data_IF_985973334428
#
_entry.id   IF_985973334428
#
_cell.length_a   1.000
_cell.length_b   1.000
_cell.length_c   1.000
_cell.angle_alpha   90.00
_cell.angle_beta   90.00
_cell.angle_gamma   90.00
#
_symmetry.space_group_name_H-M   'P 1'
#
loop_
_entity.id
_entity.type
_entity.pdbx_description
1 polymer ?
#
# COMPACT_ATOMS: atom_id res chain seq x y z
N UNK A 1 5.64 -7.44 64.68
CA UNK A 1 5.87 -7.59 63.14
C UNK A 1 5.24 -7.99 61.97
N UNK A 2 3.95 -7.16 61.65
CA UNK A 2 3.09 -7.73 60.73
C UNK A 2 2.42 -6.22 59.54
N UNK A 3 3.38 -5.53 59.72
CA UNK A 3 3.32 -4.52 58.46
C UNK A 3 3.69 -3.97 57.48
N UNK A 4 5.13 -4.47 56.84
CA UNK A 4 5.61 -4.37 55.85
C UNK A 4 5.51 -5.35 54.86
N UNK A 5 5.09 -6.84 55.03
CA UNK A 5 4.67 -7.27 54.01
C UNK A 5 3.69 -6.85 52.99
N UNK A 6 2.45 -6.04 53.12
CA UNK A 6 1.53 -5.64 52.06
C UNK A 6 1.96 -4.73 51.61
N UNK A 7 3.02 -3.81 51.86
CA UNK A 7 3.62 -2.66 51.43
C UNK A 7 4.48 -3.01 50.20
N UNK A 8 5.35 -4.26 50.25
CA UNK A 8 5.78 -4.68 49.21
C UNK A 8 4.78 -5.31 48.34
N UNK A 9 3.69 -6.13 48.18
CA UNK A 9 3.08 -6.76 47.94
C UNK A 9 2.19 -5.19 46.48
N UNK A 10 1.61 -4.05 47.09
CA UNK A 10 1.45 -2.81 46.26
C UNK A 10 2.06 -2.41 45.56
N UNK A 11 3.49 -1.97 45.42
CA UNK A 11 4.50 -2.36 44.53
C UNK A 11 4.69 -2.96 43.71
N UNK A 12 4.76 -4.05 43.45
CA UNK A 12 4.73 -4.85 42.44
C UNK A 12 3.53 -5.03 41.58
N UNK A 13 2.31 -4.51 42.01
CA UNK A 13 1.20 -4.36 41.03
C UNK A 13 1.21 -2.72 40.51
N UNK A 14 1.99 -1.80 41.01
CA UNK A 14 1.78 -0.68 40.19
C UNK A 14 2.70 -0.82 39.87
N UNK A 15 3.61 -1.20 39.36
CA UNK A 15 5.01 -1.86 38.32
C UNK A 15 4.71 -2.67 36.98
N UNK A 16 3.30 -3.09 37.01
CA UNK A 16 2.48 -3.90 35.92
C UNK A 16 1.82 -2.68 34.94
N UNK A 17 1.66 -1.63 35.41
CA UNK A 17 0.61 -0.60 35.09
C UNK A 17 1.20 0.44 34.23
N UNK A 18 2.52 0.78 34.08
CA UNK A 18 3.17 1.51 33.25
C UNK A 18 3.79 0.79 32.37
N UNK A 19 3.35 -0.30 31.59
CA UNK A 19 4.32 -1.07 30.68
C UNK A 19 2.96 -0.65 29.38
N UNK A 20 3.02 0.84 28.81
CA UNK A 20 2.72 1.34 27.99
C UNK A 20 4.12 1.69 27.54
N UNK A 21 4.99 0.45 27.13
CA UNK A 21 5.84 0.99 26.83
C UNK A 21 5.68 0.98 25.02
N UNK A 22 5.58 2.29 24.86
CA UNK A 22 5.89 3.12 23.51
C UNK A 22 7.52 1.78 23.30
N UNK A 23 7.02 1.35 21.86
CA UNK A 23 7.30 0.51 21.21
C UNK A 23 8.51 1.31 21.08
N UNK A 24 9.49 1.31 21.47
CA UNK A 24 10.91 2.23 21.22
C UNK A 24 11.42 1.57 20.12
N UNK A 25 11.76 2.55 18.92
CA UNK A 25 11.92 2.50 17.73
C UNK A 25 13.35 2.62 17.63
N UNK A 26 14.40 1.77 17.26
CA UNK A 26 15.55 2.66 17.14
C UNK A 26 16.02 2.92 15.35
N UNK A 27 15.19 2.33 14.36
CA UNK A 27 15.79 2.37 13.39
C UNK A 27 14.30 2.42 12.23
N UNK A 28 13.98 3.58 11.84
CA UNK A 28 12.96 4.04 10.88
C UNK A 28 13.11 2.96 10.08
N UNK A 29 11.93 2.04 9.90
CA UNK A 29 11.86 0.67 9.69
C UNK A 29 11.38 0.49 7.49
N UNK A 30 12.82 0.68 6.97
CA UNK A 30 12.50 0.76 5.70
C UNK A 30 12.14 -0.68 5.29
N UNK A 31 11.04 -0.60 4.56
CA UNK A 31 10.73 -1.80 4.08
C UNK A 31 10.86 -1.85 2.67
N UNK A 32 11.43 -2.78 2.07
CA UNK A 32 11.60 -2.98 0.63
C UNK A 32 10.33 -3.30 -0.05
N UNK A 33 9.92 -2.74 -0.98
CA UNK A 33 8.52 -2.65 -1.73
C UNK A 33 9.49 -3.29 -2.85
N UNK A 34 9.96 -3.49 -3.87
CA UNK A 34 10.47 -4.51 -4.47
C UNK A 34 12.37 -3.71 -5.03
N UNK A 35 13.19 -4.74 -4.75
CA UNK A 35 14.57 -4.96 -5.41
C UNK A 35 15.26 -3.54 -4.50
N UNK A 36 15.94 -2.58 -5.05
CA UNK A 36 15.78 -1.49 -4.26
C UNK A 36 14.90 0.01 -4.32
N UNK A 37 13.87 -0.28 -4.61
CA UNK A 37 12.79 0.74 -4.38
C UNK A 37 12.24 -0.01 -3.00
N UNK A 38 12.37 1.19 -1.49
CA UNK A 38 11.79 0.87 -0.50
C UNK A 38 10.98 1.27 -0.44
N UNK A 39 10.05 1.84 1.39
CA UNK A 39 9.15 2.80 1.66
C UNK A 39 9.85 2.97 3.35
N UNK A 40 9.84 4.07 3.74
CA UNK A 40 10.22 4.23 5.24
C UNK A 40 8.66 4.08 5.57
N UNK A 41 8.22 3.46 6.57
CA UNK A 41 7.15 3.06 7.18
C UNK A 41 7.17 4.47 8.54
N UNK A 42 6.08 5.20 8.42
CA UNK A 42 6.10 6.11 9.69
C UNK A 42 5.70 5.62 10.98
N UNK A 43 6.16 6.22 12.34
CA UNK A 43 5.94 5.11 13.32
C UNK A 43 4.33 6.00 13.67
N UNK A 44 4.09 4.58 13.81
CA UNK A 44 2.39 3.90 14.62
C UNK A 44 2.43 2.74 13.59
N UNK A 45 3.02 2.81 12.26
CA UNK A 45 2.40 1.98 11.40
C UNK A 45 3.10 0.37 11.92
N UNK A 46 1.74 -0.02 11.59
CA UNK A 46 2.06 -1.81 11.99
C UNK A 46 1.34 -2.49 11.04
N UNK A 47 1.93 -3.67 10.49
CA UNK A 47 2.18 -4.46 9.62
C UNK A 47 0.40 -5.35 9.35
N UNK A 48 -0.06 -5.52 8.82
CA UNK A 48 -2.08 -6.05 9.08
C UNK A 48 -1.81 -7.58 8.31
N UNK A 49 -1.24 -7.33 7.15
CA UNK A 49 -1.23 -8.77 6.23
C UNK A 49 -0.94 -8.52 5.11
N UNK A 50 -0.79 -9.47 3.94
CA UNK A 50 -0.85 -9.42 3.01
C UNK A 50 -2.17 -9.69 1.81
N UNK A 51 -2.42 -9.05 1.05
CA UNK A 51 -3.68 -9.60 0.12
C UNK A 51 -3.36 -9.48 -1.68
N UNK A 52 -3.40 -10.49 -2.90
CA UNK A 52 -3.99 -10.14 -3.67
C UNK A 52 -4.82 -9.95 -4.15
N UNK A 53 -4.93 -8.89 -5.30
CA UNK A 53 -5.84 -8.74 -6.20
C UNK A 53 -5.57 -8.36 -7.29
N UNK A 54 -6.71 -9.15 -8.26
CA UNK A 54 -5.98 -9.08 -9.62
C UNK A 54 -7.16 -8.06 -10.47
N UNK A 55 -6.60 -7.29 -11.54
CA UNK A 55 -7.17 -6.44 -12.14
C UNK A 55 -7.08 -6.03 -13.27
N UNK A 56 -8.27 -6.11 -14.20
CA UNK A 56 -8.72 -6.08 -15.99
C UNK A 56 -7.71 -5.40 -15.98
N UNK A 57 -7.05 -5.96 -17.41
CA UNK A 57 -6.47 -5.24 -18.48
C UNK A 57 -7.16 -4.43 -19.62
N UNK A 58 -6.73 -2.82 -19.70
CA UNK A 58 -7.70 -2.38 -20.79
C UNK A 58 -7.73 -3.10 -21.74
N UNK A 59 -6.89 -3.70 -22.83
CA UNK A 59 -6.68 -4.15 -23.69
C UNK A 59 -6.64 -5.43 -23.55
N UNK A 60 -8.23 -6.22 -24.20
CA UNK A 60 -8.14 -7.75 -24.42
C UNK A 60 -7.82 -8.32 -25.56
N UNK A 61 -6.54 -8.53 -26.42
CA UNK A 61 -6.11 -9.36 -27.30
C UNK A 61 -6.38 -10.66 -27.11
N UNK A 62 -6.97 -11.17 -28.51
CA UNK A 62 -6.59 -12.69 -28.59
C UNK A 62 -5.39 -13.37 -27.96
N UNK A 63 -5.41 -14.54 -27.13
CA UNK A 63 -4.19 -14.63 -26.70
C UNK A 63 -3.62 -14.13 -25.58
N UNK A 64 -3.76 -12.90 -25.20
CA UNK A 64 -3.59 -12.14 -23.71
C UNK A 64 -3.84 -12.02 -22.52
N UNK A 65 -3.70 -13.58 -22.15
CA UNK A 65 -4.18 -13.94 -20.59
C UNK A 65 -2.58 -13.71 -20.30
N UNK A 66 -2.58 -13.29 -18.45
CA UNK A 66 -3.39 -13.40 -17.78
C UNK A 66 -3.92 -11.84 -17.30
N UNK A 67 -4.68 -11.56 -16.19
CA UNK A 67 -5.19 -10.59 -15.40
C UNK A 67 -3.89 -9.95 -14.59
N UNK A 68 -3.77 -8.71 -14.63
CA UNK A 68 -2.56 -8.62 -13.82
C UNK A 68 -2.89 -8.36 -12.37
N UNK A 69 -1.96 -9.12 -11.26
CA UNK A 69 -2.06 -9.03 -9.82
C UNK A 69 -1.18 -8.53 -8.97
N UNK A 70 -1.88 -7.49 -8.45
CA UNK A 70 -1.32 -6.82 -7.07
C UNK A 70 -1.15 -7.90 -6.06
N UNK A 71 -0.13 -7.79 -5.70
CA UNK A 71 0.42 -8.44 -4.63
C UNK A 71 0.78 -7.62 -3.35
N UNK A 72 -0.03 -6.92 -2.66
CA UNK A 72 -0.16 -5.96 -1.73
C UNK A 72 0.26 -6.50 -0.25
N UNK A 73 1.22 -5.41 0.58
CA UNK A 73 1.54 -5.67 1.85
C UNK A 73 0.64 -4.47 2.46
N UNK A 74 0.07 -4.76 3.48
CA UNK A 74 -0.93 -3.68 3.95
C UNK A 74 -0.01 -3.40 5.14
N UNK A 75 -0.06 -1.82 5.93
CA UNK A 75 0.48 -1.40 7.00
C UNK A 75 -0.40 -0.38 7.47
N UNK A 76 -1.32 -0.39 8.89
CA UNK A 76 -1.89 0.46 9.41
C UNK A 76 -1.77 1.25 10.53
N UNK A 77 -2.01 2.18 11.11
CA UNK A 77 -2.08 3.54 12.07
C UNK A 77 -3.25 4.23 12.29
N UNK A 78 -4.40 3.38 13.41
CA UNK A 78 -5.48 3.52 13.48
C UNK A 78 -6.81 3.92 11.97
N UNK A 79 -7.03 4.77 11.79
CA UNK A 79 -7.82 4.67 9.86
C UNK A 79 -6.92 5.08 8.67
N UNK A 80 -5.52 5.39 8.93
CA UNK A 80 -4.73 5.53 8.23
C UNK A 80 -4.04 4.42 7.88
N UNK A 81 -3.80 4.02 6.25
CA UNK A 81 -2.93 2.91 5.65
C UNK A 81 -2.00 3.18 5.07
N UNK A 82 -1.25 2.25 4.62
CA UNK A 82 -0.34 2.38 3.44
C UNK A 82 -0.09 0.95 2.59
N UNK A 83 -0.14 1.08 1.43
CA UNK A 83 -0.49 -0.21 0.90
C UNK A 83 0.73 -0.66 -0.13
N UNK A 84 1.72 -1.94 0.34
CA UNK A 84 2.80 -1.56 -0.71
C UNK A 84 2.77 -2.54 -1.93
N UNK A 85 2.79 -2.64 -2.99
CA UNK A 85 2.06 -3.35 -3.88
C UNK A 85 3.13 -3.59 -5.23
N UNK A 86 3.19 -4.84 -5.37
CA UNK A 86 3.60 -5.39 -6.64
C UNK A 86 3.00 -6.19 -7.59
N UNK A 87 3.35 -5.54 -9.36
CA UNK A 87 2.52 -6.24 -10.06
C UNK A 87 3.34 -6.49 -11.03
N UNK A 88 3.71 -7.55 -11.77
CA UNK A 88 4.41 -8.45 -13.02
C UNK A 88 3.83 -8.58 -13.89
N UNK A 89 3.97 -8.58 -15.41
CA UNK A 89 3.58 -9.04 -16.39
C UNK A 89 3.82 -10.66 -16.79
N UNK A 90 3.12 -11.38 -17.28
CA UNK A 90 3.82 -12.85 -17.41
C UNK A 90 3.41 -12.73 -19.24
N UNK A 91 4.45 -13.99 -19.27
CA UNK A 91 5.09 -13.75 -20.63
C UNK A 91 5.74 -12.71 -21.23
N UNK A 92 6.00 -13.05 -22.86
CA UNK A 92 7.03 -12.27 -23.64
C UNK A 92 6.62 -11.13 -24.28
N UNK A 93 5.54 -11.72 -24.87
CA UNK A 93 5.09 -10.12 -25.74
C UNK A 93 4.65 -9.06 -24.85
N UNK A 94 4.52 -9.03 -23.67
CA UNK A 94 3.44 -7.39 -23.44
C UNK A 94 4.68 -7.03 -22.42
N UNK A 95 4.61 -5.28 -22.05
CA UNK A 95 5.03 -5.04 -21.15
C UNK A 95 4.09 -3.50 -21.00
N UNK A 96 4.23 -2.88 -19.23
CA UNK A 96 4.21 -1.89 -19.32
C UNK A 96 4.18 -0.73 -19.98
N UNK A 97 3.12 0.57 -20.43
CA UNK A 97 3.36 1.93 -20.68
C UNK A 97 3.98 2.35 -19.64
N UNK A 98 5.05 3.59 -20.09
CA UNK A 98 5.53 4.34 -19.12
C UNK A 98 4.27 5.09 -18.42
N UNK A 99 5.07 4.92 -16.90
CA UNK A 99 3.99 5.51 -16.00
C UNK A 99 3.71 7.04 -15.99
N UNK A 100 2.66 7.59 -15.93
CA UNK A 100 2.69 9.02 -15.72
C UNK A 100 2.31 9.81 -14.76
N UNK A 101 2.81 10.97 -14.35
CA UNK A 101 2.53 11.56 -12.89
C UNK A 101 3.79 12.22 -13.31
N UNK A 102 3.59 13.42 -11.61
CA UNK A 102 5.31 14.01 -11.08
C UNK A 102 6.23 13.07 -11.18
N UNK A 103 7.00 13.37 -11.40
CA UNK A 103 8.27 13.09 -11.23
C UNK A 103 8.91 13.55 -9.34
N UNK A 104 9.19 12.16 -8.60
CA UNK A 104 9.56 12.56 -7.48
C UNK A 104 10.94 11.84 -6.70
N UNK A 105 11.56 12.56 -6.01
CA UNK A 105 12.59 11.55 -5.18
C UNK A 105 11.96 11.88 -4.31
N UNK A 106 12.20 10.23 -3.98
CA UNK A 106 11.31 9.60 -2.08
C UNK A 106 11.88 8.13 -1.85
N UNK A 107 11.85 8.38 -0.55
CA UNK A 107 12.91 6.48 -0.44
C UNK A 107 13.92 6.52 -0.96
N UNK A 108 14.73 7.36 -1.39
CA UNK A 108 16.18 6.76 -2.02
C UNK A 108 15.80 6.44 -3.45
N UNK A 109 14.72 6.92 -4.15
CA UNK A 109 14.47 5.98 -5.44
C UNK A 109 13.77 7.05 -6.00
N UNK A 110 13.46 7.52 -7.66
CA UNK A 110 12.61 7.61 -8.06
C UNK A 110 11.23 7.68 -8.55
N UNK A 111 10.31 7.81 -8.47
CA UNK A 111 8.74 7.43 -8.40
C UNK A 111 7.91 8.88 -9.40
N UNK A 112 6.74 8.39 -9.96
CA UNK A 112 5.66 8.82 -10.26
C UNK A 112 4.60 9.31 -9.14
N UNK A 113 4.61 10.51 -8.90
CA UNK A 113 3.70 10.63 -8.07
C UNK A 113 2.33 11.34 -8.32
N UNK A 114 0.89 10.55 -8.22
CA UNK A 114 -0.14 10.83 -8.20
C UNK A 114 -0.95 11.31 -6.70
N UNK A 115 -1.86 11.96 -6.94
CA UNK A 115 -3.17 12.18 -5.81
C UNK A 115 -4.52 12.54 -6.29
N UNK A 116 -5.00 11.67 -5.51
CA UNK A 116 -6.55 11.40 -6.04
C UNK A 116 -7.36 11.10 -4.67
N UNK A 117 -8.42 11.56 -4.64
CA UNK A 117 -9.77 10.95 -3.67
C UNK A 117 -10.58 10.20 -3.64
N UNK A 118 -10.31 8.93 -2.58
CA UNK A 118 -10.59 7.72 -2.69
C UNK A 118 -11.48 7.87 -1.54
N UNK A 119 -12.86 7.51 -1.97
CA UNK A 119 -14.22 6.76 -0.88
C UNK A 119 -14.32 5.51 -0.62
N UNK A 120 -13.84 4.93 0.56
CA UNK A 120 -14.04 3.12 0.87
C UNK A 120 -15.25 2.92 0.23
N UNK A 121 -16.00 3.31 0.11
CA UNK A 121 -17.38 2.87 -1.02
C UNK A 121 -17.29 2.60 -2.13
N UNK A 122 -15.99 3.10 -2.62
CA UNK A 122 -15.64 3.44 -4.31
C UNK A 122 -16.13 2.14 -5.53
N UNK A 123 -17.15 1.94 -6.26
CA UNK A 123 -17.20 1.09 -7.32
C UNK A 123 -16.08 0.47 -7.51
N UNK A 124 -14.99 0.93 -8.01
CA UNK A 124 -13.55 0.00 -8.38
C UNK A 124 -13.29 -1.74 -7.30
N UNK A 125 -13.40 -2.50 -8.31
CA UNK A 125 -13.16 -4.03 -7.83
C UNK A 125 -11.92 -3.82 -7.22
N UNK A 126 -10.84 -2.97 -7.38
CA UNK A 126 -9.40 -3.09 -6.67
C UNK A 126 -9.40 -2.54 -5.23
N UNK A 127 -9.93 -1.41 -5.46
CA UNK A 127 -9.97 -0.96 -3.93
C UNK A 127 -10.94 -1.35 -3.38
N UNK A 128 -11.96 -1.70 -3.23
CA UNK A 128 -13.19 -2.48 -2.81
C UNK A 128 -12.29 -3.59 -2.04
N UNK A 129 -11.62 -4.54 -2.85
CA UNK A 129 -10.55 -5.59 -2.15
C UNK A 129 -9.65 -5.18 -1.12
N UNK A 130 -9.73 -3.70 -1.50
CA UNK A 130 -8.50 -3.98 0.02
C UNK A 130 -9.46 -3.01 1.03
N UNK A 131 -10.09 -2.58 1.12
CA UNK A 131 -11.01 -2.06 1.77
C UNK A 131 -11.74 -3.47 2.65
N UNK A 132 -12.58 -4.45 2.00
CA UNK A 132 -13.00 -5.57 2.93
C UNK A 132 -11.65 -6.03 3.19
N UNK A 133 -10.76 -6.14 2.96
CA UNK A 133 -9.42 -6.90 3.42
C UNK A 133 -9.22 -6.12 4.74
N UNK A 134 -9.25 -4.82 4.82
CA UNK A 134 -8.85 -4.38 5.68
C UNK A 134 -9.90 -4.11 7.18
N UNK A 135 -11.31 -4.45 6.64
CA UNK A 135 -12.18 -4.54 7.48
C UNK A 135 -12.40 -5.84 8.33
N UNK A 136 -12.57 -7.05 7.33
CA UNK A 136 -12.17 -8.50 8.05
C UNK A 136 -10.71 -8.73 8.60
N UNK A 137 -9.99 -8.17 8.51
CA UNK A 137 -8.99 -7.63 9.62
C UNK A 137 -8.83 -7.16 11.10
N UNK A 138 -10.42 -6.44 10.94
CA UNK A 138 -10.85 -6.28 12.23
C UNK A 138 -10.16 -4.27 12.68
N UNK A 139 -10.01 -3.71 11.33
CA UNK A 139 -9.64 -2.19 11.62
C UNK A 139 -10.82 -1.38 10.83
N UNK A 140 -10.66 -0.19 11.06
CA UNK A 140 -11.87 0.67 10.90
C UNK A 140 -11.10 1.28 9.51
N UNK A 141 -11.95 1.83 8.70
CA UNK A 141 -12.04 2.52 7.43
C UNK A 141 -12.47 4.33 7.97
N UNK A 142 -11.85 5.14 7.67
CA UNK A 142 -12.10 6.57 7.51
C UNK A 142 -13.67 6.66 6.62
N UNK A 143 -14.15 7.98 6.76
CA UNK A 143 -15.37 8.04 6.14
C UNK A 143 -14.61 8.32 4.30
N UNK A 144 -13.54 8.80 3.86
CA UNK A 144 -12.61 9.19 2.80
C UNK A 144 -11.33 9.16 3.28
N UNK A 145 -10.50 9.36 1.99
CA UNK A 145 -8.96 9.43 1.90
C UNK A 145 -8.68 9.94 0.95
N UNK A 146 -7.55 10.90 1.11
CA UNK A 146 -6.69 11.54 0.93
C UNK A 146 -5.71 10.60 0.17
N UNK A 147 -5.52 9.97 -1.07
CA UNK A 147 -4.93 8.90 -1.63
C UNK A 147 -3.65 9.95 -2.18
N UNK A 148 -2.32 9.15 -1.51
CA UNK A 148 -1.00 9.33 -2.18
C UNK A 148 -0.66 8.31 -2.93
N UNK A 149 -0.77 8.17 -4.63
CA UNK A 149 -0.24 7.25 -5.08
C UNK A 149 1.29 7.44 -5.60
N UNK A 150 2.31 6.37 -5.42
CA UNK A 150 3.46 6.56 -5.88
C UNK A 150 4.07 5.51 -6.62
N UNK A 151 4.07 5.32 -8.19
CA UNK A 151 4.67 4.37 -8.74
C UNK A 151 5.70 4.73 -9.51
N UNK A 152 6.34 3.21 -9.49
CA UNK A 152 7.97 3.30 -10.52
C UNK A 152 7.71 1.62 -11.36
N UNK A 153 8.21 1.80 -12.62
CA UNK A 153 8.39 0.95 -13.58
C UNK A 153 9.76 0.38 -13.22
N UNK A 154 10.05 -0.92 -13.28
CA UNK A 154 11.26 -1.49 -12.89
C UNK A 154 11.50 -2.54 -13.93
N UNK A 155 12.35 -2.36 -15.05
CA UNK A 155 12.44 -2.83 -16.36
C UNK A 155 11.27 -1.96 -17.12
N UNK A 156 10.73 -3.25 -18.08
CA UNK A 156 9.38 -2.70 -18.50
C UNK A 156 8.61 -3.44 -18.24
N UNK A 157 8.58 -4.63 -17.65
CA UNK A 157 7.20 -5.93 -16.78
C UNK A 157 7.05 -6.01 -15.59
N UNK A 158 7.76 -4.93 -14.71
CA UNK A 158 6.89 -4.98 -13.15
C UNK A 158 7.04 -3.02 -13.06
N UNK A 159 5.69 -3.41 -12.08
CA UNK A 159 5.49 -1.87 -11.60
C UNK A 159 5.63 -2.08 -9.95
N UNK A 160 6.21 -1.23 -9.31
CA UNK A 160 6.15 -1.16 -7.86
C UNK A 160 4.87 0.19 -7.13
N UNK A 161 4.53 -0.30 -6.58
CA UNK A 161 3.54 1.10 -5.81
C UNK A 161 3.61 1.47 -5.05
N UNK A 162 3.62 2.27 -4.05
CA UNK A 162 2.68 2.37 -2.84
C UNK A 162 1.76 3.33 -3.05
N UNK A 163 0.86 2.87 -2.27
CA UNK A 163 -0.91 4.04 -1.81
C UNK A 163 -0.80 4.53 -0.05
N UNK A 164 -0.76 5.76 -0.07
CA UNK A 164 -0.39 6.42 1.14
C UNK A 164 -1.82 6.47 1.36
N UNK A 165 -3.03 6.16 1.95
CA UNK A 165 -4.32 6.60 2.54
C UNK A 165 -3.90 7.38 3.78
N UNK A 166 -4.52 8.61 3.44
CA UNK A 166 -4.61 9.77 4.83
C UNK A 166 -6.22 10.00 4.46
N UNK A 167 -6.61 9.51 6.20
CA UNK A 167 -8.44 9.69 6.21
C UNK A 167 -8.38 11.74 5.79
N UNK A 168 -9.09 11.73 4.82
CA UNK A 168 -9.35 12.95 4.38
C UNK A 168 -11.15 13.05 3.99
N UNK A 169 -11.92 13.92 4.20
CA UNK A 169 -13.65 13.71 4.21
C UNK A 169 -13.87 14.41 2.92
N UNK A 170 -13.06 15.62 2.20
CA UNK A 170 -13.06 16.36 0.65
C UNK A 170 -11.84 17.30 0.14
N UNK A 171 -11.27 16.62 -0.89
CA UNK A 171 -9.85 17.21 -1.07
C UNK A 171 -10.22 17.89 -1.87
N UNK A 172 -10.90 17.98 -2.80
CA UNK A 172 -11.06 18.50 -4.23
C UNK A 172 -9.88 17.77 -5.47
N UNK A 173 -9.51 17.20 -4.69
CA UNK A 173 -8.71 15.80 -5.92
C UNK A 173 -9.38 15.24 -6.57
N UNK A 174 -8.81 14.36 -7.91
CA UNK A 174 -9.84 13.57 -8.95
C UNK A 174 -10.25 12.44 -8.02
N UNK A 175 -11.30 11.52 -8.81
CA UNK A 175 -11.25 10.46 -7.85
C UNK A 175 -10.25 9.21 -8.35
N UNK A 176 -9.99 8.53 -7.48
CA UNK A 176 -8.79 7.47 -7.72
C UNK A 176 -9.59 5.98 -8.93
N UNK A 177 -8.44 6.71 -10.19
CA UNK A 177 -8.56 5.47 -11.23
C UNK A 177 -8.73 4.19 -11.07
N UNK A 178 -9.36 3.96 -12.12
CA UNK A 178 -9.02 1.83 -12.71
C UNK A 178 -7.89 1.65 -12.80
N UNK A 179 -7.57 0.83 -11.68
CA UNK A 179 -5.80 0.14 -12.55
C UNK A 179 -5.83 -0.10 -13.53
N UNK A 180 -6.90 -0.40 -14.42
CA UNK A 180 -6.81 -0.48 -15.84
C UNK A 180 -6.61 0.28 -17.09
N UNK A 181 -6.87 1.84 -16.13
CA UNK A 181 -6.32 3.18 -16.80
C UNK A 181 -4.96 3.19 -16.70
N UNK A 182 -4.56 3.11 -15.28
CA UNK A 182 -3.28 3.29 -15.00
C UNK A 182 -2.26 2.44 -15.91
N UNK A 183 -2.88 1.10 -15.46
CA UNK A 183 -1.20 0.27 -16.15
C UNK A 183 -1.70 -0.16 -17.29
N UNK A 184 -1.92 0.02 -18.53
CA UNK A 184 -2.14 -0.45 -20.08
C UNK A 184 -0.75 -1.14 -20.54
N UNK A 185 -1.15 -2.02 -21.30
CA UNK A 185 0.40 -3.06 -21.46
C UNK A 185 0.46 -2.59 -23.54
N UNK A 186 1.57 -2.37 -23.91
CA UNK A 186 1.92 -2.19 -24.94
C UNK A 186 2.11 -3.84 -25.73
N UNK A 187 2.43 -4.20 -26.77
CA UNK A 187 2.94 -5.58 -27.44
C UNK A 187 4.33 -4.94 -28.14
N UNK A 188 5.20 -6.45 -27.98
CA UNK A 188 7.25 -6.01 -28.29
C UNK A 188 6.96 -6.39 -29.72
N UNK A 189 6.12 -5.71 -30.72
CA UNK A 189 6.78 -5.83 -31.82
C UNK A 189 7.94 -6.35 -32.69
N UNK A 190 8.87 -6.57 -31.97
CA UNK A 190 10.28 -6.59 -32.87
C UNK A 190 9.77 -7.74 -33.83
N UNK A 191 8.72 -8.48 -34.24
CA UNK A 191 8.58 -9.37 -35.05
C UNK A 191 7.94 -8.32 -36.50
N UNK A 192 7.69 -6.90 -36.30
CA UNK A 192 7.25 -6.57 -37.49
C UNK A 192 8.18 -5.33 -37.96
N UNK A 193 9.03 -5.88 -37.89
CA UNK A 193 10.47 -4.84 -38.27
C UNK A 193 11.51 -5.38 -39.07
#
# INVERSE_FOLDING_TARGET
>A
MRKISKVCILMVVLLIIVGCGARYNPQTRMYTVYGTSQLKLPQGFEKIGSVSVSVLPTVWESGAFPYQTFNTTVFGDGEAYILSQVMRVTGDRYFFRPLVGTGVSKWGSSWRKNTYQLDPNNTSLEYRRYADYIKKMGHQLASGYKMEMYDRLIGRKLVARVLVMTPDAVSGNPPAPQAKELYTLEMDDFMAR
#
